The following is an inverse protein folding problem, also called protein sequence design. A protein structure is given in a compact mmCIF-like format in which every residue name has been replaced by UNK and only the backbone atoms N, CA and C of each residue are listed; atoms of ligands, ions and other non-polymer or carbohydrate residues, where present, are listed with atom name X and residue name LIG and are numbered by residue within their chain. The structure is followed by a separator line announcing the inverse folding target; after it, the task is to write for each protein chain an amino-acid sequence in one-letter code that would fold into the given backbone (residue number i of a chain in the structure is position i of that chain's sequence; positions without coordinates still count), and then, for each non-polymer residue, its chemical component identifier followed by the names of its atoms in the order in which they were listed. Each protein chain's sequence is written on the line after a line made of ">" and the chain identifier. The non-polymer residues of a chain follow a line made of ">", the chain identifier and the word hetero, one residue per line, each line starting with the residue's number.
data_IF_218840399329
#
_entry.id   IF_218840399329
#
_cell.length_a   1.000
_cell.length_b   1.000
_cell.length_c   1.000
_cell.angle_alpha   90.00
_cell.angle_beta   90.00
_cell.angle_gamma   90.00
#
_symmetry.space_group_name_H-M   'P 1'
#
loop_
_entity.id
_entity.type
_entity.pdbx_description
1 polymer ?
#
# COMPACT_ATOMS: atom_id res chain seq x y z
N UNK A 1 1.53 0.40 -12.09
CA UNK A 1 1.05 0.29 -10.53
C UNK A 1 1.58 1.45 -10.09
N UNK A 2 0.83 2.02 -9.44
CA UNK A 2 0.93 3.68 -8.43
C UNK A 2 2.50 3.54 -7.85
N UNK A 3 2.63 2.25 -6.66
CA UNK A 3 3.88 2.93 -6.24
C UNK A 3 5.17 2.74 -6.37
N UNK A 4 5.17 2.26 -7.55
CA UNK A 4 7.25 2.07 -8.46
C UNK A 4 6.79 3.19 -9.37
N UNK A 5 6.32 3.57 -10.29
CA UNK A 5 6.32 4.88 -10.56
C UNK A 5 5.77 5.98 -10.46
N UNK A 6 4.82 5.97 -9.64
CA UNK A 6 4.75 7.22 -9.11
C UNK A 6 5.25 7.92 -7.43
N UNK A 7 5.97 7.06 -6.74
CA UNK A 7 6.60 7.45 -5.62
C UNK A 7 7.99 8.52 -6.02
N UNK A 8 8.39 8.41 -7.43
CA UNK A 8 9.01 9.55 -7.98
C UNK A 8 8.46 10.84 -7.75
N UNK A 9 7.44 10.88 -8.29
CA UNK A 9 6.69 12.09 -8.04
C UNK A 9 5.16 12.73 -7.05
N UNK A 10 5.66 12.05 -6.12
CA UNK A 10 4.66 13.17 -4.73
C UNK A 10 5.04 13.86 -4.38
N UNK A 11 6.23 14.74 -4.55
CA UNK A 11 6.80 15.81 -4.00
C UNK A 11 5.76 16.91 -4.51
N UNK A 12 4.35 17.13 -4.15
CA UNK A 12 3.26 18.02 -3.86
C UNK A 12 4.41 19.48 -3.62
N UNK A 13 4.43 20.35 -4.64
CA UNK A 13 4.54 21.21 -4.27
C UNK A 13 3.39 21.89 -4.40
N UNK A 14 2.72 22.66 -2.78
CA UNK A 14 1.11 23.61 -3.14
C UNK A 14 1.54 24.28 -4.36
N UNK A 15 0.78 24.69 -5.13
CA UNK A 15 0.66 25.69 -5.51
C UNK A 15 -0.29 27.02 -4.87
N UNK A 16 0.42 28.01 -5.04
CA UNK A 16 0.20 28.69 -4.13
C UNK A 16 -1.43 29.32 -4.43
N UNK A 17 -1.87 29.30 -3.02
CA UNK A 17 -3.50 29.45 -3.52
C UNK A 17 -3.95 31.07 -4.03
N UNK A 18 -4.87 30.74 -5.07
CA UNK A 18 -5.33 31.83 -6.11
C UNK A 18 -5.34 33.03 -4.69
N UNK A 19 -4.82 34.16 -4.74
CA UNK A 19 -5.13 35.30 -3.61
C UNK A 19 -6.53 35.89 -4.24
N UNK A 20 -6.83 35.65 -3.37
CA UNK A 20 -8.53 35.78 -2.87
C UNK A 20 -8.89 36.75 -2.20
N UNK A 21 -8.31 38.09 -3.26
CA UNK A 21 -8.70 39.60 -3.47
C UNK A 21 -10.21 39.73 -3.23
N UNK A 22 -10.52 39.10 -2.18
CA UNK A 22 -12.09 39.31 -1.86
C UNK A 22 -12.32 40.88 -1.10
N UNK A 23 -12.29 41.98 -1.47
CA UNK A 23 -12.49 43.10 -1.14
C UNK A 23 -13.70 42.98 0.19
N UNK A 24 -12.99 43.29 1.37
CA UNK A 24 -13.58 43.07 2.87
C UNK A 24 -13.52 44.77 3.02
N UNK A 25 -14.32 45.73 2.41
CA UNK A 25 -13.78 46.59 2.67
C UNK A 25 -15.60 47.21 3.34
N UNK A 26 -15.71 47.82 4.45
CA UNK A 26 -16.44 48.59 5.41
C UNK A 26 -17.22 47.81 6.42
N UNK A 27 -16.79 47.17 7.43
CA UNK A 27 -17.47 46.77 8.89
C UNK A 27 -15.94 47.14 9.51
N UNK A 28 -16.57 48.10 10.41
CA UNK A 28 -15.75 48.77 11.79
C UNK A 28 -14.74 49.55 11.76
N UNK A 29 -15.12 50.61 11.62
CA UNK A 29 -13.82 51.58 11.79
C UNK A 29 -14.32 52.42 13.26
N UNK A 30 -14.67 51.64 14.39
CA UNK A 30 -15.30 52.09 15.71
C UNK A 30 -14.32 51.30 17.27
N UNK A 31 -13.67 50.30 16.50
CA UNK A 31 -13.30 49.36 17.23
C UNK A 31 -11.34 49.20 17.39
N UNK A 32 -11.03 50.64 16.64
CA UNK A 32 -9.45 50.31 15.95
C UNK A 32 -8.67 51.44 17.25
N UNK A 33 -9.23 52.19 18.18
CA UNK A 33 -8.39 53.15 18.90
C UNK A 33 -8.16 52.52 20.91
N UNK A 34 -8.70 50.74 20.89
CA UNK A 34 -8.21 50.55 22.28
C UNK A 34 -7.31 49.52 22.21
N UNK A 35 -6.43 48.84 21.07
CA UNK A 35 -6.48 47.93 20.83
C UNK A 35 -4.71 48.08 20.29
N UNK A 36 -3.68 49.14 20.71
CA UNK A 36 -2.44 49.75 20.30
C UNK A 36 -1.50 49.06 20.96
N UNK A 37 -1.61 47.73 22.38
CA UNK A 37 -0.25 47.48 22.57
C UNK A 37 -0.51 45.92 22.79
N UNK A 38 -1.16 45.65 21.63
CA UNK A 38 -1.11 43.88 21.25
C UNK A 38 0.16 43.35 20.82
N UNK A 39 0.80 42.48 21.08
CA UNK A 39 2.38 42.14 20.39
C UNK A 39 1.71 41.97 19.21
N UNK A 40 2.61 42.22 18.15
CA UNK A 40 2.52 42.25 16.79
C UNK A 40 2.55 40.67 16.60
N UNK A 41 1.41 39.82 15.64
CA UNK A 41 1.35 38.37 15.71
C UNK A 41 2.56 37.80 15.33
N UNK A 42 3.31 36.87 16.30
CA UNK A 42 4.43 36.19 15.93
C UNK A 42 4.48 35.55 14.42
N UNK A 43 5.41 36.10 13.33
CA UNK A 43 5.11 35.72 12.44
C UNK A 43 5.10 34.31 12.32
N UNK A 44 4.35 33.27 11.94
CA UNK A 44 4.24 31.80 11.96
C UNK A 44 4.49 31.74 10.58
N UNK A 45 6.44 30.96 10.79
CA UNK A 45 7.23 30.59 9.94
C UNK A 45 6.26 29.06 9.56
N UNK A 46 5.59 29.12 8.64
CA UNK A 46 5.01 28.40 7.77
C UNK A 46 5.82 26.52 8.32
N UNK A 47 5.15 25.86 8.71
CA UNK A 47 6.24 24.47 8.69
C UNK A 47 6.17 23.94 7.69
N UNK A 48 7.26 23.56 6.98
CA UNK A 48 6.84 22.82 5.97
C UNK A 48 5.99 21.65 5.50
N UNK A 49 5.02 21.52 5.00
CA UNK A 49 4.19 20.48 4.49
C UNK A 49 4.97 19.19 4.74
N UNK A 50 4.18 18.24 5.47
CA UNK A 50 4.97 16.88 5.65
C UNK A 50 5.36 16.12 4.27
N UNK A 51 6.38 15.94 4.62
CA UNK A 51 6.99 14.92 3.36
C UNK A 51 5.90 13.91 2.88
N UNK A 52 5.19 13.34 3.75
CA UNK A 52 4.45 12.10 3.65
C UNK A 52 2.98 13.03 4.00
N UNK A 53 2.26 12.84 2.95
CA UNK A 53 0.90 12.82 2.70
C UNK A 53 0.32 11.35 3.10
N UNK A 54 -0.59 10.97 3.91
CA UNK A 54 -1.53 9.67 3.79
C UNK A 54 -2.31 9.41 2.88
N UNK A 55 -2.67 8.78 2.60
CA UNK A 55 -3.10 8.34 1.00
C UNK A 55 -3.86 6.83 1.43
N UNK A 56 -5.32 6.86 1.27
CA UNK A 56 -6.10 5.69 1.99
C UNK A 56 -6.49 4.81 0.58
N UNK A 57 -6.09 4.97 -0.47
CA UNK A 57 -6.30 3.86 -1.59
C UNK A 57 -5.21 3.29 -1.25
N UNK A 58 -3.93 3.48 -0.96
CA UNK A 58 -3.19 2.83 -0.55
C UNK A 58 -3.15 1.29 0.85
N UNK A 59 -3.94 2.21 1.54
CA UNK A 59 -4.19 1.44 2.51
C UNK A 59 -5.32 0.55 2.34
N UNK A 60 -5.85 0.73 1.74
CA UNK A 60 -7.17 -0.17 0.98
C UNK A 60 -6.60 -0.94 0.21
N UNK A 61 -5.47 -0.65 -0.95
CA UNK A 61 -4.98 -1.79 -1.59
C UNK A 61 -3.63 -2.85 -0.73
N UNK A 62 -3.47 -2.40 0.06
CA UNK A 62 -2.60 -3.16 1.53
C UNK A 62 -3.43 -3.96 1.97
N UNK A 63 -4.72 -3.47 2.64
CA UNK A 63 -5.58 -4.32 2.83
C UNK A 63 -6.02 -5.54 1.84
N UNK A 64 -6.05 -5.05 0.71
CA UNK A 64 -6.84 -6.30 -0.04
C UNK A 64 -5.33 -7.20 -1.07
N UNK A 65 -4.05 -6.85 -0.61
CA UNK A 65 -2.84 -7.75 -0.88
C UNK A 65 -3.06 -8.63 0.69
N UNK A 66 -3.13 -7.95 2.16
CA UNK A 66 -3.32 -8.94 3.09
C UNK A 66 -4.54 -9.75 2.63
N UNK A 67 -5.66 -9.44 2.45
CA UNK A 67 -6.81 -11.16 2.30
C UNK A 67 -5.90 -11.94 1.27
N UNK A 68 -5.66 -11.57 0.30
CA UNK A 68 -5.15 -12.45 -1.08
C UNK A 68 -3.93 -13.35 -0.07
N UNK A 69 -2.80 -12.93 0.64
CA UNK A 69 -2.23 -13.73 1.15
C UNK A 69 -2.71 -14.24 2.55
N UNK A 70 -3.27 -13.74 2.98
CA UNK A 70 -4.13 -14.89 3.90
C UNK A 70 -4.61 -16.14 3.15
N UNK A 71 -5.41 -16.00 2.23
CA UNK A 71 -6.00 -17.02 1.55
C UNK A 71 -4.94 -17.85 0.43
N UNK A 72 -3.91 -17.10 0.23
CA UNK A 72 -2.64 -17.99 -0.62
C UNK A 72 -1.93 -19.41 0.08
N UNK A 73 -1.92 -18.47 1.83
CA UNK A 73 -0.61 -18.81 2.56
C UNK A 73 -1.24 -20.04 3.38
N UNK A 74 -2.88 -19.56 3.56
CA UNK A 74 -3.88 -20.73 4.60
C UNK A 74 -4.74 -21.66 3.77
N UNK A 75 -4.51 -22.61 4.42
CA UNK A 75 -5.99 -23.80 3.95
C UNK A 75 -7.06 -23.74 5.50
N UNK A 76 -7.83 -24.76 5.21
CA UNK A 76 -8.74 -25.15 6.08
C UNK A 76 -8.35 -27.06 6.25
N UNK A 77 -8.10 -27.32 7.09
CA UNK A 77 -7.71 -28.99 7.51
C UNK A 77 -9.56 -29.93 6.69
N UNK A 78 -10.32 -29.39 6.70
CA UNK A 78 -11.50 -29.62 5.96
C UNK A 78 -11.58 -29.49 4.30
N UNK A 79 -10.91 -28.47 4.06
CA UNK A 79 -10.49 -28.60 2.44
C UNK A 79 -9.62 -28.05 2.01
N UNK A 80 -8.62 -28.79 1.66
CA UNK A 80 -7.17 -28.94 0.98
C UNK A 80 -6.99 -28.28 -0.67
N UNK A 81 -6.56 -27.56 -0.96
CA UNK A 81 -6.10 -27.02 -2.17
C UNK A 81 -6.21 -28.29 -3.16
N UNK A 82 -6.70 -28.32 -4.10
CA UNK A 82 -6.66 -29.81 -5.55
C UNK A 82 -5.33 -29.62 -6.10
N UNK A 83 -5.13 -27.97 -5.97
CA UNK A 83 -4.15 -27.50 -6.80
C UNK A 83 -2.93 -26.95 -6.07
N UNK A 84 -1.87 -27.92 -4.97
CA UNK A 84 -1.21 -26.99 -4.04
C UNK A 84 0.15 -26.32 -4.64
N UNK A 85 0.61 -27.19 -5.86
CA UNK A 85 2.00 -26.56 -6.00
C UNK A 85 1.65 -25.80 -7.22
N UNK A 86 1.00 -25.35 -7.71
CA UNK A 86 -0.05 -23.86 -9.00
C UNK A 86 -0.36 -23.08 -7.95
N UNK A 87 -0.88 -22.91 -6.72
CA UNK A 87 -1.19 -22.35 -5.34
C UNK A 87 0.40 -21.82 -5.34
N UNK A 88 1.56 -22.88 -4.54
CA UNK A 88 2.79 -22.38 -4.25
C UNK A 88 3.67 -21.20 -5.24
N UNK A 89 3.57 -22.32 -6.44
CA UNK A 89 3.95 -21.06 -7.68
C UNK A 89 3.27 -19.16 -7.44
N UNK A 90 2.33 -19.53 -7.54
CA UNK A 90 1.03 -18.07 -7.59
C UNK A 90 1.93 -17.51 -6.66
N UNK A 91 1.99 -17.96 -4.82
CA UNK A 91 2.14 -17.21 -4.16
C UNK A 91 3.70 -16.74 -4.07
N UNK A 92 4.64 -17.62 -4.86
CA UNK A 92 6.07 -16.98 -4.80
C UNK A 92 6.03 -16.13 -5.72
N UNK A 93 5.28 -16.01 -6.82
CA UNK A 93 5.39 -15.13 -8.04
C UNK A 93 4.35 -14.08 -7.69
N UNK A 94 3.35 -13.69 -6.47
CA UNK A 94 2.57 -12.60 -5.63
C UNK A 94 3.89 -12.23 -5.21
N UNK A 95 4.51 -12.71 -4.08
CA UNK A 95 5.28 -12.12 -2.78
C UNK A 95 6.29 -12.98 -2.45
N UNK A 96 7.06 -12.84 -3.49
CA UNK A 96 9.08 -13.02 -3.62
C UNK A 96 9.74 -12.20 -2.72
N UNK A 97 9.01 -10.88 -2.36
CA UNK A 97 9.63 -9.98 -1.49
C UNK A 97 10.50 -9.20 -1.97
N UNK A 98 10.51 -9.16 -3.28
CA UNK A 98 11.50 -8.33 -4.24
C UNK A 98 10.63 -6.84 -4.42
N UNK A 99 11.59 -5.94 -4.05
CA UNK A 99 10.58 -4.67 -4.51
C UNK A 99 10.45 -3.94 -5.89
N UNK A 100 11.04 -4.94 -6.72
CA UNK A 100 10.34 -4.75 -8.22
C UNK A 100 9.86 -5.71 -9.36
N UNK A 101 8.50 -6.18 -8.02
CA UNK A 101 8.29 -7.32 -8.45
C UNK A 101 6.86 -6.55 -9.18
N UNK A 102 6.51 -6.88 -10.38
CA UNK A 102 5.70 -6.00 -11.04
C UNK A 102 4.54 -7.31 -11.66
N UNK A 103 4.78 -8.85 -11.22
CA UNK A 103 3.72 -9.30 -11.19
C UNK A 103 2.37 -9.52 -10.87
N UNK A 104 2.65 -8.49 -9.83
CA UNK A 104 1.22 -8.02 -8.53
C UNK A 104 0.09 -6.89 -9.16
N UNK A 105 0.77 -6.39 -10.17
CA UNK A 105 -0.26 -5.59 -11.66
C UNK A 105 -0.47 -6.34 -12.22
N UNK A 106 -0.17 -7.38 -13.01
CA UNK A 106 -1.43 -8.43 -14.09
C UNK A 106 -2.65 -8.84 -13.17
N UNK A 107 -2.01 -9.38 -11.87
CA UNK A 107 -3.19 -10.19 -11.00
C UNK A 107 -4.13 -9.18 -10.17
N UNK A 108 -3.85 -8.10 -9.93
CA UNK A 108 -4.94 -7.08 -9.51
C UNK A 108 -5.34 -6.75 -10.64
N UNK A 109 -5.28 -6.08 -11.86
CA UNK A 109 -6.25 -5.91 -12.82
C UNK A 109 -7.33 -7.11 -12.98
N UNK A 110 -6.52 -8.36 -12.53
CA UNK A 110 -7.45 -9.76 -13.70
C UNK A 110 -7.08 -10.90 -12.55
N UNK A 111 -7.52 -10.31 -11.28
CA UNK A 111 -7.45 -11.38 -10.14
C UNK A 111 -7.95 -12.93 -10.53
N UNK A 112 -7.16 -14.13 -10.44
CA UNK A 112 -7.28 -15.57 -10.83
C UNK A 112 -7.20 -16.15 -9.69
N UNK A 113 -8.36 -16.81 -8.74
CA UNK A 113 -8.55 -17.08 -7.54
C UNK A 113 -8.37 -18.58 -7.65
N UNK A 114 -8.38 -19.32 -8.96
CA UNK A 114 -9.02 -20.94 -9.42
C UNK A 114 -7.58 -21.68 -8.75
N UNK A 115 -6.71 -21.19 -7.90
CA UNK A 115 -5.89 -21.73 -6.97
C UNK A 115 -6.14 -21.94 -5.60
N UNK A 116 -7.26 -20.99 -5.06
CA UNK A 116 -8.03 -21.35 -3.86
C UNK A 116 -8.83 -22.41 -3.86
N UNK A 117 -8.06 -23.20 -2.57
CA UNK A 117 -9.55 -23.89 -2.03
C UNK A 117 -10.79 -23.56 -1.84
N UNK A 118 -12.01 -24.51 -2.35
CA UNK A 118 -13.19 -24.13 -2.15
C UNK A 118 -13.78 -24.31 -1.00
N UNK A 119 -13.61 -24.28 -0.08
CA UNK A 119 -14.03 -23.39 1.18
C UNK A 119 -13.90 -21.70 0.91
N UNK A 120 -12.94 -21.26 0.12
CA UNK A 120 -12.60 -20.03 0.20
C UNK A 120 -13.69 -19.11 -1.09
N UNK A 121 -14.24 -19.94 -1.88
CA UNK A 121 -15.40 -20.06 -3.25
C UNK A 121 -15.78 -18.64 -3.09
N UNK A 122 -16.66 -18.18 -1.49
CA UNK A 122 -17.65 -17.36 -1.43
C UNK A 122 -16.44 -15.88 -1.21
N UNK A 123 -15.36 -15.72 -1.18
CA UNK A 123 -14.68 -14.69 -1.19
C UNK A 123 -13.71 -13.93 -2.15
N UNK A 124 -14.33 -14.73 -3.39
CA UNK A 124 -13.62 -14.37 -4.88
C UNK A 124 -14.33 -13.25 -5.03
N UNK A 125 -15.51 -13.24 -5.32
CA UNK A 125 -16.29 -12.50 -6.07
C UNK A 125 -16.17 -11.07 -5.06
N UNK A 126 -16.48 -11.10 -4.05
CA UNK A 126 -15.97 -9.90 -3.15
C UNK A 126 -14.43 -9.32 -3.30
N UNK A 127 -13.43 -10.38 -3.31
CA UNK A 127 -12.19 -9.62 -3.69
C UNK A 127 -12.07 -8.95 -4.93
N UNK A 128 -12.46 -9.87 -6.09
CA UNK A 128 -12.74 -9.27 -7.29
C UNK A 128 -13.56 -7.29 -7.90
N UNK A 129 -14.40 -7.56 -6.72
CA UNK A 129 -15.11 -6.21 -6.50
C UNK A 129 -14.61 -4.79 -6.21
N UNK A 130 -13.55 -5.94 -5.13
CA UNK A 130 -12.87 -4.69 -4.42
C UNK A 130 -11.42 -4.38 -5.38
N UNK A 131 -10.88 -5.33 -5.90
CA UNK A 131 -9.92 -4.93 -6.95
C UNK A 131 -9.97 -3.99 -8.05
N UNK A 132 -11.34 -4.09 -8.72
CA UNK A 132 -12.06 -3.16 -9.29
C UNK A 132 -12.31 -1.83 -8.96
N UNK A 133 -12.95 -1.73 -8.02
CA UNK A 133 -13.36 -0.73 -6.87
C UNK A 133 -11.85 0.29 -7.31
N UNK A 134 -10.75 -0.55 -6.64
CA UNK A 134 -9.41 0.32 -6.02
C UNK A 134 -9.06 1.08 -7.58
N UNK A 135 -9.20 -0.26 -7.97
CA UNK A 135 -8.66 -0.03 -10.11
C UNK A 135 -9.46 1.15 -10.39
N UNK A 136 -10.78 1.66 -10.56
CA UNK A 136 -11.77 2.78 -11.11
C UNK A 136 -11.25 3.72 -9.54
N UNK A 137 -11.05 3.68 -8.82
CA UNK A 137 -10.84 4.88 -7.99
C UNK A 137 -9.50 5.67 -7.90
N UNK A 138 -8.27 4.56 -8.49
CA UNK A 138 -7.04 5.02 -9.02
C UNK A 138 -7.13 5.86 -10.41
N UNK A 139 -8.23 5.06 -11.30
CA UNK A 139 -8.46 5.79 -12.61
C UNK A 139 -9.10 6.72 -12.51
N UNK A 140 -9.61 7.36 -11.58
CA UNK A 140 -10.33 8.67 -11.22
C UNK A 140 -10.06 9.82 -11.00
N UNK A 141 -8.87 9.28 -9.33
CA UNK A 141 -8.01 10.40 -8.93
C UNK A 141 -6.89 10.49 -10.38
N UNK A 142 -6.12 9.67 -10.98
CA UNK A 142 -5.28 10.06 -12.34
C UNK A 142 -5.85 10.97 -12.69
N UNK A 143 -7.35 11.03 -13.49
CA UNK A 143 -8.00 12.04 -14.49
C UNK A 143 -8.26 13.12 -13.59
N UNK A 144 -7.87 13.83 -12.38
CA UNK A 144 -8.58 14.74 -11.74
C UNK A 144 -7.34 15.26 -11.13
N UNK A 145 -6.18 14.69 -11.83
CA UNK A 145 -4.58 15.49 -11.62
C UNK A 145 -4.62 16.38 -12.42
N UNK A 146 -3.74 17.75 -11.97
CA UNK A 146 -3.24 17.81 -10.78
C UNK A 146 -4.32 18.11 -9.41
N UNK A 147 -5.23 18.76 -10.03
CA UNK A 147 -5.83 19.12 -8.99
C UNK A 147 -6.85 18.01 -7.65
N UNK A 148 -5.88 17.76 -7.20
CA UNK A 148 -5.89 16.52 -6.25
C UNK A 148 -7.01 16.92 -4.96
N UNK A 149 -8.04 17.61 -4.85
CA UNK A 149 -8.85 17.68 -3.53
C UNK A 149 -9.18 16.75 -3.21
N UNK A 150 -8.17 16.02 -2.01
CA UNK A 150 -8.62 14.73 -1.22
C UNK A 150 -9.47 15.64 0.24
N UNK A 151 -10.58 15.28 -0.18
CA UNK A 151 -11.54 16.03 1.10
C UNK A 151 -12.07 14.71 2.17
N UNK A 152 -12.17 15.12 3.26
CA UNK A 152 -12.77 14.06 4.38
C UNK A 152 -13.60 13.13 3.86
N UNK A 153 -14.71 13.69 3.52
CA UNK A 153 -15.51 13.26 2.63
C UNK A 153 -15.34 12.23 2.05
N UNK A 154 -15.12 12.38 0.92
CA UNK A 154 -14.30 11.53 -0.08
C UNK A 154 -13.93 10.09 0.35
N UNK A 155 -12.82 10.27 1.63
CA UNK A 155 -11.92 9.54 2.55
C UNK A 155 -12.89 8.52 3.06
N UNK A 156 -14.06 9.02 3.68
CA UNK A 156 -15.13 8.20 4.96
C UNK A 156 -15.72 7.63 3.99
N UNK A 157 -16.62 8.15 2.16
CA UNK A 157 -17.24 7.54 1.66
C UNK A 157 -16.05 6.46 1.17
N UNK A 158 -14.96 6.29 1.19
CA UNK A 158 -14.40 5.53 0.09
C UNK A 158 -14.39 3.93 1.42
N UNK A 159 -13.98 4.40 2.41
CA UNK A 159 -14.17 3.18 3.29
C UNK A 159 -14.75 2.61 3.10
N UNK A 160 -16.28 3.27 3.45
CA UNK A 160 -17.74 2.84 3.23
C UNK A 160 -18.13 2.01 2.54
N UNK A 161 -17.57 2.64 1.12
CA UNK A 161 -18.16 1.33 -0.07
C UNK A 161 -17.22 0.52 -0.69
N UNK A 162 -15.73 0.21 0.49
CA UNK A 162 -15.11 -1.16 0.66
C UNK A 162 -15.75 -2.10 1.82
N UNK A 163 -16.28 -1.51 2.61
CA UNK A 163 -17.19 -2.29 4.14
C UNK A 163 -17.93 -2.99 2.84
N UNK A 164 -18.67 -2.37 2.50
CA UNK A 164 -20.36 -2.65 1.58
C UNK A 164 -19.64 -3.49 0.68
N UNK A 165 -19.03 -4.17 0.43
CA UNK A 165 -18.15 -5.43 -0.62
C UNK A 165 -17.87 -7.02 0.39
N UNK A 166 -18.15 -6.49 1.75
CA UNK A 166 -18.01 -7.26 2.81
C UNK A 166 -19.20 -7.43 3.62
N UNK A 167 -20.56 -8.18 3.04
CA UNK A 167 -21.31 -7.99 3.81
C UNK A 167 -21.10 -9.29 4.90
N UNK A 168 -21.88 -8.46 6.14
CA UNK A 168 -22.04 -9.94 7.53
C UNK A 168 -22.19 -11.17 7.12
N UNK A 169 -22.93 -11.85 5.81
CA UNK A 169 -23.47 -12.49 5.85
C UNK A 169 -21.57 -13.89 5.73
N UNK A 170 -20.50 -12.80 4.92
CA UNK A 170 -19.24 -13.28 4.63
C UNK A 170 -18.42 -13.88 5.59
N UNK A 171 -18.93 -13.24 6.73
CA UNK A 171 -18.09 -13.10 8.08
C UNK A 171 -18.62 -14.29 8.59
N UNK A 172 -20.35 -14.58 8.51
CA UNK A 172 -20.72 -15.55 9.56
C UNK A 172 -20.46 -16.47 8.11
N UNK A 173 -20.01 -17.18 6.87
CA UNK A 173 -18.98 -17.69 6.34
C UNK A 173 -17.73 -18.88 6.88
N UNK A 174 -16.95 -17.37 7.03
CA UNK A 174 -15.88 -17.31 7.23
C UNK A 174 -15.15 -18.13 8.63
N UNK A 175 -16.35 -17.25 9.62
CA UNK A 175 -16.49 -18.54 11.22
C UNK A 175 -15.49 -19.28 11.49
N UNK A 176 -16.41 -20.74 10.82
CA UNK A 176 -16.03 -21.90 10.53
C UNK A 176 -14.84 -22.33 10.35
N UNK A 177 -14.39 -21.22 9.78
CA UNK A 177 -12.50 -21.95 9.10
C UNK A 177 -12.08 -21.83 9.43
N UNK A 178 -11.33 -23.10 10.57
CA UNK A 178 -9.81 -22.92 10.80
C UNK A 178 -8.92 -22.78 10.11
N UNK A 179 -7.77 -21.67 9.81
CA UNK A 179 -7.00 -21.38 9.00
C UNK A 179 -5.96 -22.39 9.70
N UNK A 180 -5.28 -23.30 8.49
CA UNK A 180 -3.50 -24.19 9.29
C UNK A 180 -3.19 -23.19 8.38
N UNK A 181 -1.97 -22.70 8.41
CA UNK A 181 -0.69 -22.35 8.03
C UNK A 181 0.07 -23.37 7.38
N UNK A 182 0.12 -23.99 6.04
CA UNK A 182 0.07 -24.61 5.06
C UNK A 182 1.56 -25.06 4.69
N UNK A 183 2.50 -23.66 5.03
CA UNK A 183 3.60 -23.77 4.22
C UNK A 183 4.92 -23.24 4.77
N UNK A 184 6.14 -24.19 5.02
CA UNK A 184 7.31 -23.09 4.78
C UNK A 184 7.31 -21.93 4.05
N UNK A 185 7.83 -20.55 4.88
CA UNK A 185 8.03 -19.63 3.99
C UNK A 185 9.20 -20.31 3.27
N UNK A 186 9.94 -19.35 1.74
CA UNK A 186 10.98 -19.69 1.01
C UNK A 186 12.12 -19.22 2.17
N UNK A 187 12.55 -20.14 2.81
CA UNK A 187 13.57 -19.56 3.87
C UNK A 187 15.11 -19.73 3.57
N UNK A 188 15.17 -20.07 3.23
CA UNK A 188 16.57 -20.64 2.01
C UNK A 188 17.20 -19.03 1.31
N UNK A 189 16.15 -18.41 0.53
CA UNK A 189 17.15 -17.67 -0.72
C UNK A 189 17.48 -16.16 0.13
N UNK A 190 17.47 -15.80 1.45
CA UNK A 190 17.81 -14.68 2.47
C UNK A 190 18.74 -14.62 3.38
N UNK A 191 19.59 -15.91 3.79
CA UNK A 191 20.24 -16.05 4.71
C UNK A 191 21.89 -16.44 4.54
N UNK A 192 21.96 -16.65 3.20
CA UNK A 192 23.37 -16.62 1.93
C UNK A 192 24.29 -15.72 1.60
N UNK A 193 23.50 -14.18 1.89
CA UNK A 193 24.56 -13.43 1.38
C UNK A 193 25.62 -12.61 2.37
N UNK A 194 25.61 -13.03 3.45
CA UNK A 194 26.39 -12.32 4.34
C UNK A 194 27.40 -13.43 4.77
N UNK A 195 28.02 -14.63 4.16
CA UNK A 195 29.22 -15.89 4.92
C UNK A 195 29.84 -15.84 3.79
N UNK A 196 29.89 -15.37 2.73
CA UNK A 196 30.27 -15.92 1.08
C UNK A 196 31.64 -14.45 1.08
N UNK A 197 31.82 -13.71 1.84
CA UNK A 197 32.87 -12.57 1.98
C UNK A 197 33.69 -12.46 2.97
N UNK A 198 33.53 -13.48 4.22
CA UNK A 198 34.79 -13.36 4.79
C UNK A 198 35.30 -14.94 4.13
N UNK A 199 35.12 -15.59 3.53
CA UNK A 199 35.63 -16.73 2.97
C UNK A 199 36.65 -16.48 2.22
N UNK A 200 36.35 -15.49 0.96
CA UNK A 200 37.62 -15.45 0.17
C UNK A 200 38.25 -13.57 0.55
N UNK A 201 38.27 -13.09 1.72
CA UNK A 201 39.18 -12.14 2.33
C UNK A 201 39.86 -12.79 3.16
N UNK A 202 40.04 -14.12 3.02
CA UNK A 202 41.33 -15.07 4.30
C UNK A 202 42.33 -15.72 3.26
N UNK A 203 41.68 -15.76 1.86
CA UNK A 203 42.45 -16.71 0.78
C UNK A 203 43.33 -15.75 -0.06
N UNK A 204 43.58 -15.02 0.40
CA UNK A 204 44.20 -14.08 -0.82
C UNK A 204 45.79 -13.56 0.22
N UNK A 205 45.11 -13.26 1.06
CA UNK A 205 46.65 -13.00 2.22
C UNK A 205 47.91 -14.05 2.07
N UNK A 206 47.40 -15.47 1.59
CA UNK A 206 48.52 -16.38 1.64
C UNK A 206 49.02 -16.44 0.47
N UNK A 207 48.61 -15.80 -0.68
CA UNK A 207 49.42 -16.36 -2.20
C UNK A 207 50.52 -15.36 -2.19
N UNK A 208 50.90 -13.89 -1.68
CA UNK A 208 51.42 -13.10 -1.07
C UNK A 208 53.01 -13.03 -0.89
N UNK A 209 53.36 -14.50 -0.50
CA UNK A 209 54.74 -14.63 0.21
C UNK A 209 55.40 -16.16 -0.59
N UNK A 210 55.45 -16.44 -1.79
CA UNK A 210 55.79 -17.43 -1.97
C UNK A 210 56.75 -16.97 -4.16
N UNK A 211 56.75 -15.69 -4.15
CA UNK A 211 57.58 -14.79 -5.01
C UNK A 211 58.80 -14.35 -4.58
N UNK A 212 59.35 -14.54 -3.44
CA UNK A 212 60.97 -14.09 -3.29
C UNK A 212 61.78 -15.14 -2.75
N UNK A 213 61.99 -16.47 -3.81
CA UNK A 213 63.36 -16.84 -3.71
C UNK A 213 64.02 -17.50 -4.75
#
# INVERSE_FOLDING_TARGET
>A
MACEAIALNYCYTPSPAPDSGADIAQIDDVILELVTDLPKPLKHESTPPPVFRYNAIHDLESVWWVLVWILTFNESSASTSTMPKTRQEQMNLLFDGKMGNNRRLPFFNHPNFSFFPSCFSFLQEPLTAFAQYLHNTYAEVERSFPSLNFDNTAFRQLHRNCINLFPAQLIKLAMPIKLEYVKERPQDAFVGGKREREVQSQGESAQSKKRSR
#
